data_IF_167155913540
#
_entry.id   IF_167155913540
#
_cell.length_a   1.000
_cell.length_b   1.000
_cell.length_c   1.000
_cell.angle_alpha   90.00
_cell.angle_beta   90.00
_cell.angle_gamma   90.00
#
_symmetry.space_group_name_H-M   'P 1'
#
loop_
_entity.id
_entity.type
_entity.pdbx_description
1 polymer ?
#
# COMPACT_ATOMS: atom_id res chain seq x y z
N UNK A 1 -20.66 1.22 9.25
CA UNK A 1 -20.09 1.51 7.21
C UNK A 1 -18.79 0.43 7.85
N UNK A 2 -18.87 -0.75 6.77
CA UNK A 2 -17.36 -1.15 6.69
C UNK A 2 -16.54 -0.85 6.29
N UNK A 3 -15.32 -1.10 6.45
CA UNK A 3 -14.34 -0.62 6.01
C UNK A 3 -13.77 -1.64 5.28
N UNK A 4 -13.53 -1.31 3.92
CA UNK A 4 -13.04 -2.52 3.10
C UNK A 4 -11.60 -2.63 3.29
N UNK A 5 -10.87 -3.13 3.16
CA UNK A 5 -9.40 -3.27 2.96
C UNK A 5 -8.64 -4.44 2.09
N UNK A 6 -7.83 -4.09 1.29
CA UNK A 6 -7.11 -4.59 0.44
C UNK A 6 -5.43 -4.68 0.85
N UNK A 7 -4.76 -6.12 0.51
CA UNK A 7 -3.29 -6.05 0.76
C UNK A 7 -3.05 -6.51 0.03
N UNK A 8 -1.47 -5.80 -0.59
CA UNK A 8 -0.89 -6.74 -1.89
C UNK A 8 0.81 -6.91 -1.14
N UNK A 9 1.02 -8.03 -1.47
CA UNK A 9 2.09 -8.31 -1.18
C UNK A 9 3.18 -8.90 -2.31
N UNK A 10 4.44 -7.67 -2.35
CA UNK A 10 5.21 -7.93 -3.39
C UNK A 10 6.65 -7.64 -2.62
N UNK A 11 7.10 -8.62 -3.51
CA UNK A 11 8.93 -8.28 -3.76
C UNK A 11 9.12 -7.11 -2.62
N UNK A 12 10.42 -7.28 -1.64
CA UNK A 12 11.28 -5.75 -1.31
C UNK A 12 11.47 -5.20 -2.29
N UNK A 13 12.00 -5.97 -3.56
CA UNK A 13 12.78 -4.46 -4.45
C UNK A 13 11.26 -4.43 -5.65
N UNK A 14 10.19 -4.64 -5.68
CA UNK A 14 8.87 -4.07 -6.46
C UNK A 14 9.20 -2.95 -7.09
N UNK A 15 10.15 -1.47 -6.17
CA UNK A 15 9.58 -0.64 -7.36
C UNK A 15 10.35 -0.32 -7.63
N UNK A 16 11.78 -1.32 -7.82
CA UNK A 16 12.78 -1.19 -8.75
C UNK A 16 12.89 -2.27 -9.94
N UNK A 17 11.59 -2.06 -10.25
CA UNK A 17 11.65 -3.61 -11.12
C UNK A 17 10.44 -3.18 -11.52
N UNK A 18 10.18 -3.74 -12.75
CA UNK A 18 8.69 -3.72 -13.74
C UNK A 18 7.52 -3.75 -12.88
N UNK A 19 7.56 -4.78 -11.82
CA UNK A 19 6.68 -4.58 -10.68
C UNK A 19 5.72 -3.27 -10.12
N UNK A 20 6.83 -2.22 -10.27
CA UNK A 20 6.43 -0.80 -9.76
C UNK A 20 4.98 -0.40 -10.34
N UNK A 21 4.64 -0.70 -11.68
CA UNK A 21 3.21 -0.31 -12.48
C UNK A 21 2.45 -0.97 -12.01
N UNK A 22 2.68 -2.40 -11.56
CA UNK A 22 1.26 -3.09 -11.26
C UNK A 22 1.18 -2.41 -9.75
N UNK A 23 2.21 -2.33 -8.86
CA UNK A 23 2.16 -1.77 -7.10
C UNK A 23 1.34 -0.45 -7.64
N UNK A 24 1.43 -0.06 -8.57
CA UNK A 24 0.37 1.65 -8.48
C UNK A 24 -0.81 1.66 -9.37
N UNK A 25 -0.83 0.90 -9.68
CA UNK A 25 -2.30 0.36 -10.20
C UNK A 25 -3.06 -0.33 -9.95
N UNK A 26 -2.76 -1.24 -8.86
CA UNK A 26 -3.08 -1.77 -7.84
C UNK A 26 -4.39 -0.97 -6.82
N UNK A 27 -3.11 0.33 -6.24
CA UNK A 27 -3.71 1.50 -5.49
C UNK A 27 -4.59 1.99 -5.99
N UNK A 28 -4.38 2.47 -7.70
CA UNK A 28 -5.43 3.64 -7.90
C UNK A 28 -6.66 2.94 -8.08
N UNK A 29 -6.72 1.30 -8.72
CA UNK A 29 -8.05 0.63 -8.57
C UNK A 29 -8.62 0.07 -7.71
N UNK A 30 -7.83 0.41 -6.30
CA UNK A 30 -8.83 -0.09 -5.04
C UNK A 30 -9.15 1.54 -4.72
N UNK A 31 -8.42 2.27 -4.76
CA UNK A 31 -8.66 3.92 -4.20
C UNK A 31 -9.54 4.56 -4.99
N UNK A 32 -8.78 5.16 -6.24
CA UNK A 32 -9.05 6.16 -6.88
C UNK A 32 -10.46 5.77 -7.94
N UNK A 33 -11.22 4.98 -7.86
CA UNK A 33 -12.03 4.40 -8.90
C UNK A 33 -13.02 5.58 -8.97
N UNK A 34 -12.89 5.43 -10.47
CA UNK A 34 -14.20 6.96 -11.31
C UNK A 34 -14.25 8.14 -10.63
N UNK A 35 -14.44 8.22 -8.98
CA UNK A 35 -14.84 10.02 -8.71
C UNK A 35 -14.04 10.09 -7.41
N UNK A 36 -12.97 10.26 -7.44
CA UNK A 36 -11.71 10.49 -6.34
C UNK A 36 -11.50 9.23 -5.60
N UNK A 37 -10.72 9.83 -4.35
CA UNK A 37 -10.66 8.73 -3.21
C UNK A 37 -11.90 7.85 -2.97
N UNK A 38 -11.47 6.39 -3.05
CA UNK A 38 -12.65 5.49 -2.24
C UNK A 38 -12.90 5.81 -0.69
N UNK A 39 -13.47 6.31 -0.20
CA UNK A 39 -13.44 6.61 1.41
C UNK A 39 -13.33 5.54 2.34
N UNK A 40 -14.34 4.45 2.03
CA UNK A 40 -14.55 3.02 2.44
C UNK A 40 -12.98 2.54 2.47
N UNK A 41 -12.16 2.62 1.32
CA UNK A 41 -11.10 1.78 1.12
C UNK A 41 -9.89 1.66 2.27
N UNK A 42 -8.98 0.80 2.38
CA UNK A 42 -7.90 1.02 2.97
C UNK A 42 -6.78 -0.03 1.92
N UNK A 43 -6.02 0.61 1.46
CA UNK A 43 -4.81 0.00 0.57
C UNK A 43 -3.41 -0.41 1.39
N UNK A 44 -3.08 -1.85 1.71
CA UNK A 44 -1.75 -1.84 2.09
C UNK A 44 -0.98 -2.65 1.25
N UNK A 45 0.16 -1.90 0.69
CA UNK A 45 1.21 -2.79 0.25
C UNK A 45 2.21 -2.98 0.84
N UNK A 46 2.56 -4.56 1.30
CA UNK A 46 3.57 -5.06 1.93
C UNK A 46 4.80 -5.63 1.25
N UNK A 47 6.23 -5.40 1.53
CA UNK A 47 6.85 -5.35 0.53
C UNK A 47 8.28 -6.37 1.13
N UNK A 48 7.83 -7.65 1.27
CA UNK A 48 7.94 -8.98 1.93
C UNK A 48 8.44 -8.26 3.51
N UNK A 49 9.53 -8.44 3.83
CA UNK A 49 9.95 -8.32 5.20
C UNK A 49 10.58 -6.94 5.40
N UNK A 50 10.73 -5.43 4.58
CA UNK A 50 10.84 -4.06 4.68
C UNK A 50 9.73 -3.63 4.62
N UNK A 51 8.22 -4.08 5.66
CA UNK A 51 7.67 -3.12 5.51
C UNK A 51 6.28 -3.33 5.07
N UNK A 52 5.52 -2.02 5.26
CA UNK A 52 4.39 -1.91 4.28
C UNK A 52 4.08 -0.64 4.27
N UNK A 53 3.42 -0.11 3.49
CA UNK A 53 2.75 1.97 3.43
C UNK A 53 0.90 1.40 3.00
N UNK A 54 0.25 1.71 3.95
CA UNK A 54 -1.03 2.01 3.92
C UNK A 54 -1.15 3.22 3.71
N UNK A 55 -2.55 3.11 3.13
CA UNK A 55 -3.38 4.57 2.00
C UNK A 55 -4.71 4.34 2.51
N UNK A 56 -5.25 5.47 3.49
CA UNK A 56 -6.56 5.31 3.75
C UNK A 56 -7.17 6.30 3.17
N UNK A 57 -8.48 5.87 2.17
CA UNK A 57 -9.13 6.92 1.36
C UNK A 57 -9.79 7.71 1.70
N UNK A 58 -10.51 7.47 3.19
CA UNK A 58 -10.84 8.52 4.13
C UNK A 58 -10.17 9.99 4.05
N UNK A 59 -8.96 9.60 4.64
CA UNK A 59 -7.90 10.87 4.83
C UNK A 59 -6.83 11.16 4.07
N UNK A 60 -7.03 10.50 3.10
CA UNK A 60 -6.11 11.28 1.87
C UNK A 60 -6.29 12.52 1.11
N UNK A 61 -5.58 13.21 0.74
CA UNK A 61 -5.74 14.33 0.48
C UNK A 61 -4.26 14.89 -0.80
N UNK A 62 -4.42 15.14 -1.88
CA UNK A 62 -3.86 15.67 -2.96
C UNK A 62 -2.71 14.24 -3.67
N UNK A 63 -3.28 13.23 -3.46
CA UNK A 63 -2.72 12.14 -4.38
C UNK A 63 -2.58 12.03 -5.87
N UNK A 64 -1.49 12.28 -6.18
CA UNK A 64 -2.51 11.88 -7.42
C UNK A 64 -2.07 10.63 -8.06
N UNK A 65 -2.57 10.45 -8.90
CA UNK A 65 -2.97 8.63 -9.48
C UNK A 65 -2.14 8.03 -10.85
N UNK A 66 -0.63 8.85 -10.73
CA UNK A 66 0.07 8.17 -11.59
C UNK A 66 1.21 7.56 -10.56
N UNK A 67 1.90 6.42 -11.47
CA UNK A 67 2.89 5.50 -11.41
C UNK A 67 3.94 6.45 -10.42
N UNK A 68 4.51 7.40 -11.02
CA UNK A 68 5.37 8.26 -10.48
C UNK A 68 5.53 8.94 -9.49
N UNK A 69 4.36 9.32 -9.07
CA UNK A 69 3.79 10.23 -7.77
C UNK A 69 3.71 9.19 -6.83
N UNK A 70 2.44 7.72 -7.05
CA UNK A 70 2.58 6.95 -5.92
C UNK A 70 3.77 6.05 -5.77
N UNK A 71 4.99 5.67 -7.04
CA UNK A 71 5.94 5.21 -6.44
C UNK A 71 7.08 6.08 -5.54
N UNK A 72 7.20 7.28 -5.71
CA UNK A 72 7.73 8.19 -4.81
C UNK A 72 7.06 8.19 -3.35
N UNK A 73 5.91 8.52 -2.93
CA UNK A 73 5.33 7.77 -1.74
C UNK A 73 5.42 6.77 -1.35
N UNK A 74 5.48 5.68 -2.05
CA UNK A 74 5.53 3.94 -1.71
C UNK A 74 7.19 4.21 -1.41
N UNK A 75 8.42 5.49 -2.19
CA UNK A 75 9.85 4.60 -1.62
C UNK A 75 10.06 5.64 -0.60
N UNK A 76 9.53 5.95 -0.30
CA UNK A 76 9.04 7.55 0.79
C UNK A 76 9.16 6.99 2.01
N UNK A 77 7.72 5.87 2.05
CA UNK A 77 7.46 4.89 2.83
C UNK A 77 8.48 4.24 3.44
N UNK A 78 8.90 3.53 2.67
CA UNK A 78 9.67 2.10 2.46
C UNK A 78 11.46 2.97 3.32
N UNK A 79 11.66 4.18 3.18
CA UNK A 79 13.04 4.94 3.64
C UNK A 79 11.92 5.27 5.14
N UNK A 80 11.26 5.14 5.12
CA UNK A 80 10.66 5.86 6.64
C UNK A 80 10.84 5.06 7.74
N UNK A 81 10.84 3.52 7.07
CA UNK A 81 10.16 2.38 8.07
C UNK A 81 11.74 2.15 8.47
N UNK A 82 12.82 1.95 6.87
CA UNK A 82 14.02 2.13 7.11
C UNK A 82 14.88 3.05 8.44
N UNK A 83 14.58 4.16 8.43
CA UNK A 83 14.99 5.39 9.29
C UNK A 83 14.54 5.38 10.69
N UNK A 84 13.07 4.94 10.81
CA UNK A 84 12.37 5.47 12.11
C UNK A 84 11.23 4.17 12.32
N UNK A 85 11.57 3.15 11.67
CA UNK A 85 10.46 2.56 12.12
C UNK A 85 8.99 2.33 11.54
N UNK A 86 9.05 3.59 11.05
CA UNK A 86 7.49 4.06 10.35
C UNK A 86 6.99 5.23 10.53
N UNK A 87 5.41 6.04 10.18
CA UNK A 87 5.26 6.97 10.56
C UNK A 87 4.43 7.58 9.00
N UNK A 88 3.59 8.50 9.38
CA UNK A 88 2.79 9.13 8.59
C UNK A 88 3.81 9.78 7.83
N UNK A 89 3.71 9.40 6.21
CA UNK A 89 4.13 9.65 5.02
C UNK A 89 3.13 11.10 5.04
N UNK A 90 2.17 11.16 4.84
CA UNK A 90 1.12 12.07 4.20
C UNK A 90 0.26 12.05 4.20
N UNK A 91 -0.79 13.23 4.40
CA UNK A 91 -2.18 12.92 4.75
C UNK A 91 -3.10 11.07 4.39
N UNK A 92 -3.10 10.50 5.25
CA UNK A 92 -3.65 9.49 4.91
C UNK A 92 -3.58 8.22 4.67
N UNK A 93 -1.80 8.53 4.37
CA UNK A 93 -0.64 7.52 4.04
C UNK A 93 0.50 7.04 5.08
N UNK A 94 0.40 6.11 5.29
CA UNK A 94 1.19 5.97 6.67
C UNK A 94 2.29 4.32 6.37
N UNK A 95 3.33 4.36 6.93
CA UNK A 95 4.25 3.08 6.91
C UNK A 95 4.41 2.56 8.12
N UNK A 96 4.70 1.31 8.50
CA UNK A 96 4.92 0.68 8.89
C UNK A 96 5.90 -0.34 8.79
N UNK A 97 6.57 -1.11 9.95
CA UNK A 97 7.22 -2.37 9.89
C UNK A 97 6.43 -3.81 9.89
N UNK A 98 5.35 -3.32 9.89
CA UNK A 98 4.38 -4.93 9.95
C UNK A 98 4.76 -5.70 8.87
N UNK A 99 4.33 -6.51 9.10
CA UNK A 99 4.26 -8.04 8.07
C UNK A 99 2.67 -8.52 7.44
N UNK A 100 2.67 -9.05 6.65
CA UNK A 100 1.09 -9.40 6.05
C UNK A 100 0.82 -10.46 6.95
N UNK A 101 1.44 -11.27 7.27
CA UNK A 101 1.01 -12.22 8.88
C UNK A 101 0.35 -11.79 10.04
N UNK A 102 0.69 -10.93 10.04
CA UNK A 102 -0.16 -9.70 11.59
C UNK A 102 -1.26 -9.38 10.78
N UNK A 103 -1.11 -8.44 9.90
CA UNK A 103 -2.68 -8.00 9.41
C UNK A 103 -3.34 -8.92 9.00
N UNK A 104 -3.35 -9.88 8.24
CA UNK A 104 -4.00 -11.54 8.16
C UNK A 104 -4.83 -11.34 9.51
N UNK A 105 -3.55 -11.71 11.10
CA UNK A 105 -4.15 -12.55 11.56
C UNK A 105 -4.86 -11.49 12.60
N UNK A 106 -5.02 -10.16 12.57
CA UNK A 106 -6.02 -9.13 12.60
C UNK A 106 -7.00 -9.13 12.28
N UNK A 107 -6.88 -9.37 11.09
CA UNK A 107 -8.13 -8.68 10.29
C UNK A 107 -9.25 -9.17 9.56
N UNK A 108 -10.68 -9.11 9.58
CA UNK A 108 -11.37 -9.76 9.18
C UNK A 108 -11.99 -9.04 7.84
N UNK A 109 -12.38 -9.63 6.85
CA UNK A 109 -12.76 -9.36 5.38
C UNK A 109 -11.46 -8.21 4.58
N UNK A 110 -10.69 -8.64 5.05
CA UNK A 110 -9.40 -7.82 4.15
C UNK A 110 -9.21 -8.85 2.85
N UNK A 111 -8.67 -8.57 2.13
CA UNK A 111 -8.47 -9.26 0.64
C UNK A 111 -7.44 -9.12 0.46
N UNK A 112 -6.71 -10.28 0.59
CA UNK A 112 -4.94 -10.32 0.05
C UNK A 112 -4.66 -10.56 -1.32
N UNK A 113 -4.07 -10.07 -1.72
CA UNK A 113 -3.17 -10.28 -2.90
C UNK A 113 -2.14 -10.51 -3.28
N UNK A 114 -1.78 -11.56 -3.73
CA UNK A 114 0.02 -11.95 -4.02
C UNK A 114 0.61 -11.37 -5.47
N UNK A 115 1.60 -11.01 -5.29
CA UNK A 115 2.14 -10.73 -6.89
C UNK A 115 3.73 -10.55 -6.30
N UNK A 116 4.10 -11.72 -7.20
CA UNK A 116 5.51 -11.62 -7.11
C UNK A 116 6.20 -13.35 -8.13
N UNK A 117 7.50 -13.37 -7.26
CA UNK A 117 8.02 -14.25 -7.79
C UNK A 117 7.38 -16.09 -7.15
N UNK A 118 6.66 -15.91 -5.83
CA UNK A 118 6.22 -16.61 -4.84
C UNK A 118 5.05 -17.38 -5.72
N UNK A 119 4.35 -16.44 -6.27
CA UNK A 119 2.84 -16.52 -7.09
C UNK A 119 3.37 -18.02 -7.77
N UNK A 120 3.79 -18.54 -7.89
CA UNK A 120 3.64 -18.97 -8.46
C UNK A 120 3.18 -20.23 -8.29
#
# INVERSE_FOLDING_TARGET
MDLREFALLVPPDALSSREAGIVTRFVVGALLVSHGARRDARVSIYFGGDGAVSFEGASMRNVRPDEQSLSGILRAGLRKVRDTGGGRVMQGIYANDARLEDAVARAKGTRVYYRGQGGR
#
